data_IF_035361147645
#
_entry.id   IF_035361147645
#
_cell.length_a   1.000
_cell.length_b   1.000
_cell.length_c   1.000
_cell.angle_alpha   90.00
_cell.angle_beta   90.00
_cell.angle_gamma   90.00
#
_symmetry.space_group_name_H-M   'P 1'
#
loop_
_entity.id
_entity.type
_entity.pdbx_description
1 polymer ?
2 water ?
#
# COMPACT_ATOMS: atom_id res chain seq x y z
N UNK A 2 -28.58 -3.45 7.90
CA UNK A 2 -28.15 -2.82 9.19
C UNK A 2 -26.97 -3.56 9.81
N UNK A 3 -27.00 -4.89 9.76
CA UNK A 3 -25.93 -5.68 10.33
C UNK A 3 -24.93 -6.12 9.26
N UNK A 4 -25.00 -5.46 8.10
CA UNK A 4 -24.10 -5.75 7.01
C UNK A 4 -23.77 -4.55 6.14
N UNK A 5 -22.53 -4.08 6.26
CA UNK A 5 -22.02 -2.98 5.47
C UNK A 5 -20.89 -3.66 4.70
N UNK A 6 -21.25 -4.30 3.61
CA UNK A 6 -20.29 -5.04 2.81
C UNK A 6 -19.26 -4.23 2.02
N UNK A 7 -18.02 -4.71 2.06
CA UNK A 7 -16.91 -4.09 1.35
C UNK A 7 -15.95 -5.19 0.91
N UNK A 8 -15.03 -4.85 0.02
CA UNK A 8 -14.02 -5.79 -0.43
C UNK A 8 -12.73 -5.20 0.11
N UNK A 9 -11.81 -6.05 0.58
CA UNK A 9 -10.57 -5.53 1.13
C UNK A 9 -9.40 -6.46 0.86
N UNK A 10 -8.20 -5.97 1.09
CA UNK A 10 -7.02 -6.79 0.92
C UNK A 10 -6.11 -6.55 2.12
N UNK A 11 -5.60 -7.64 2.67
CA UNK A 11 -4.73 -7.55 3.84
C UNK A 11 -3.41 -8.25 3.59
N UNK A 12 -2.32 -7.65 4.07
CA UNK A 12 -1.02 -8.27 3.96
C UNK A 12 -0.33 -7.98 5.28
N UNK A 13 0.35 -8.98 5.81
CA UNK A 13 1.05 -8.83 7.07
C UNK A 13 2.50 -9.20 6.86
N UNK A 14 3.40 -8.29 7.20
CA UNK A 14 4.82 -8.53 7.05
C UNK A 14 5.47 -8.61 8.41
N UNK A 15 5.93 -9.81 8.81
CA UNK A 15 6.57 -9.89 10.12
C UNK A 15 8.05 -9.59 9.93
N UNK A 16 8.63 -8.84 10.85
CA UNK A 16 10.05 -8.54 10.80
C UNK A 16 10.69 -9.36 11.90
N UNK A 17 11.07 -10.58 11.57
CA UNK A 17 11.68 -11.44 12.55
C UNK A 17 13.03 -11.94 12.08
N UNK A 18 13.55 -12.93 12.78
CA UNK A 18 14.82 -13.53 12.44
C UNK A 18 14.56 -14.79 11.62
N UNK A 19 15.41 -15.01 10.61
CA UNK A 19 15.24 -16.19 9.79
C UNK A 19 14.59 -15.87 8.46
N UNK A 20 14.97 -16.63 7.45
CA UNK A 20 14.46 -16.45 6.09
C UNK A 20 13.25 -17.34 5.82
N UNK A 21 12.06 -16.77 6.02
CA UNK A 21 10.77 -17.43 5.79
C UNK A 21 9.76 -16.90 6.81
N UNK A 22 8.58 -16.53 6.32
CA UNK A 22 7.52 -16.02 7.19
C UNK A 22 6.19 -16.67 6.89
N UNK A 23 6.20 -17.66 6.01
CA UNK A 23 5.00 -18.36 5.62
C UNK A 23 4.22 -18.90 6.82
N UNK A 24 4.94 -19.29 7.86
CA UNK A 24 4.30 -19.82 9.06
C UNK A 24 3.36 -18.79 9.67
N UNK A 25 3.77 -17.52 9.67
CA UNK A 25 2.96 -16.45 10.23
C UNK A 25 1.85 -16.02 9.29
N UNK A 26 2.12 -16.09 8.00
CA UNK A 26 1.13 -15.73 6.98
C UNK A 26 -0.02 -16.72 7.10
N UNK A 27 0.32 -17.98 7.32
CA UNK A 27 -0.67 -19.04 7.46
C UNK A 27 -1.52 -18.79 8.70
N UNK A 28 -0.86 -18.40 9.78
CA UNK A 28 -1.55 -18.13 11.04
C UNK A 28 -2.61 -17.04 10.86
N UNK A 29 -2.24 -15.99 10.15
CA UNK A 29 -3.15 -14.87 9.91
C UNK A 29 -4.36 -15.31 9.11
N UNK A 30 -4.12 -16.13 8.08
CA UNK A 30 -5.20 -16.62 7.25
C UNK A 30 -6.20 -17.43 8.07
N UNK A 31 -5.68 -18.25 8.99
CA UNK A 31 -6.57 -19.05 9.83
C UNK A 31 -7.47 -18.16 10.68
N UNK A 32 -6.97 -16.99 11.05
CA UNK A 32 -7.76 -16.07 11.85
C UNK A 32 -8.95 -15.58 11.03
N UNK A 33 -8.70 -15.24 9.77
CA UNK A 33 -9.77 -14.74 8.89
C UNK A 33 -10.92 -15.73 8.77
N UNK A 34 -10.61 -17.02 8.85
CA UNK A 34 -11.62 -18.04 8.73
C UNK A 34 -12.53 -18.14 9.96
N UNK A 35 -12.24 -17.34 10.98
CA UNK A 35 -13.07 -17.33 12.19
C UNK A 35 -14.14 -16.26 12.10
N UNK A 36 -14.10 -15.47 11.03
CA UNK A 36 -15.07 -14.41 10.84
C UNK A 36 -15.97 -14.75 9.65
N UNK A 37 -17.12 -14.11 9.59
CA UNK A 37 -18.08 -14.36 8.50
C UNK A 37 -17.66 -13.57 7.27
N UNK A 38 -16.56 -14.01 6.67
CA UNK A 38 -16.00 -13.36 5.49
C UNK A 38 -15.62 -14.37 4.41
N UNK A 39 -15.64 -13.92 3.16
CA UNK A 39 -15.20 -14.73 2.04
C UNK A 39 -13.71 -14.46 2.02
N UNK A 40 -12.88 -15.49 1.95
CA UNK A 40 -11.43 -15.32 1.95
C UNK A 40 -10.78 -15.84 0.67
N UNK A 41 -10.09 -14.96 -0.03
CA UNK A 41 -9.41 -15.30 -1.28
C UNK A 41 -7.93 -14.90 -1.17
N UNK A 42 -7.09 -15.86 -0.83
CA UNK A 42 -5.65 -15.61 -0.67
C UNK A 42 -4.91 -15.68 -1.99
N UNK A 43 -4.03 -14.71 -2.22
CA UNK A 43 -3.21 -14.69 -3.41
C UNK A 43 -1.75 -14.66 -2.95
N UNK A 44 -0.82 -14.64 -3.89
CA UNK A 44 0.60 -14.66 -3.56
C UNK A 44 1.15 -13.41 -2.87
N UNK A 45 0.38 -12.33 -2.82
CA UNK A 45 0.86 -11.09 -2.20
C UNK A 45 -0.01 -10.54 -1.07
N UNK A 46 -1.09 -11.23 -0.75
CA UNK A 46 -1.96 -10.77 0.32
C UNK A 46 -3.23 -11.60 0.30
N UNK A 47 -4.20 -11.20 1.10
CA UNK A 47 -5.47 -11.91 1.16
C UNK A 47 -6.62 -10.95 0.92
N UNK A 48 -7.53 -11.31 0.00
CA UNK A 48 -8.68 -10.48 -0.30
C UNK A 48 -9.84 -10.98 0.57
N UNK A 49 -10.57 -10.04 1.15
CA UNK A 49 -11.69 -10.40 2.02
C UNK A 49 -12.93 -9.67 1.57
N UNK A 50 -14.09 -10.30 1.80
CA UNK A 50 -15.38 -9.74 1.44
C UNK A 50 -16.30 -9.94 2.64
N UNK A 51 -16.93 -8.87 3.09
CA UNK A 51 -17.83 -8.98 4.23
C UNK A 51 -18.07 -7.65 4.91
N UNK A 52 -18.65 -7.68 6.11
CA UNK A 52 -18.95 -6.49 6.87
C UNK A 52 -17.67 -5.72 7.24
N UNK A 53 -17.72 -4.40 7.13
CA UNK A 53 -16.55 -3.57 7.44
C UNK A 53 -16.04 -3.75 8.85
N UNK A 54 -16.93 -3.79 9.83
CA UNK A 54 -16.49 -3.96 11.21
C UNK A 54 -15.85 -5.33 11.43
N UNK A 55 -16.39 -6.36 10.79
CA UNK A 55 -15.83 -7.69 10.95
C UNK A 55 -14.43 -7.74 10.34
N UNK A 56 -14.25 -7.06 9.22
CA UNK A 56 -12.94 -7.04 8.56
C UNK A 56 -11.93 -6.30 9.42
N UNK A 57 -12.37 -5.22 10.06
CA UNK A 57 -11.48 -4.45 10.93
C UNK A 57 -11.05 -5.29 12.12
N UNK A 58 -12.00 -6.03 12.70
CA UNK A 58 -11.69 -6.88 13.85
C UNK A 58 -10.76 -8.01 13.41
N UNK A 59 -11.04 -8.59 12.24
CA UNK A 59 -10.24 -9.68 11.72
C UNK A 59 -8.83 -9.18 11.43
N UNK A 60 -8.74 -7.97 10.90
CA UNK A 60 -7.46 -7.38 10.59
C UNK A 60 -6.64 -7.22 11.86
N UNK A 61 -7.27 -6.65 12.89
CA UNK A 61 -6.56 -6.45 14.15
C UNK A 61 -6.08 -7.77 14.74
N UNK A 62 -6.95 -8.79 14.73
CA UNK A 62 -6.55 -10.07 15.30
C UNK A 62 -5.43 -10.73 14.51
N UNK A 63 -5.49 -10.64 13.18
CA UNK A 63 -4.46 -11.25 12.33
C UNK A 63 -3.11 -10.59 12.61
N UNK A 64 -3.11 -9.27 12.64
CA UNK A 64 -1.90 -8.51 12.92
C UNK A 64 -1.35 -8.91 14.28
N UNK A 65 -2.22 -8.92 15.29
CA UNK A 65 -1.83 -9.25 16.66
C UNK A 65 -1.33 -10.68 16.82
N UNK A 66 -1.93 -11.60 16.10
CA UNK A 66 -1.53 -13.00 16.19
C UNK A 66 -0.09 -13.19 15.72
N UNK A 67 0.30 -12.49 14.67
CA UNK A 67 1.66 -12.60 14.17
C UNK A 67 2.63 -11.86 15.10
N UNK A 68 2.17 -10.74 15.66
CA UNK A 68 3.00 -9.96 16.56
C UNK A 68 3.28 -10.75 17.85
N UNK A 69 2.43 -11.73 18.14
CA UNK A 69 2.61 -12.55 19.32
C UNK A 69 3.93 -13.31 19.28
N UNK A 70 4.37 -13.65 18.07
CA UNK A 70 5.61 -14.42 17.90
C UNK A 70 6.85 -13.67 17.43
N UNK A 71 6.70 -12.41 17.04
CA UNK A 71 7.85 -11.61 16.58
C UNK A 71 7.84 -10.24 17.26
N UNK A 72 8.97 -9.54 17.20
CA UNK A 72 9.07 -8.23 17.84
C UNK A 72 8.42 -7.10 17.06
N UNK A 73 8.24 -7.26 15.75
CA UNK A 73 7.67 -6.19 14.95
C UNK A 73 6.90 -6.72 13.75
N UNK A 74 5.77 -6.07 13.46
CA UNK A 74 4.93 -6.45 12.33
C UNK A 74 4.42 -5.22 11.61
N UNK A 75 4.46 -5.24 10.28
CA UNK A 75 3.93 -4.14 9.47
C UNK A 75 2.73 -4.75 8.74
N UNK A 76 1.53 -4.30 9.09
CA UNK A 76 0.31 -4.85 8.47
C UNK A 76 -0.44 -3.83 7.65
N UNK A 77 -0.96 -4.26 6.50
CA UNK A 77 -1.68 -3.36 5.60
C UNK A 77 -3.11 -3.81 5.35
N UNK A 78 -4.04 -2.85 5.41
CA UNK A 78 -5.46 -3.11 5.16
C UNK A 78 -5.92 -2.10 4.12
N UNK A 79 -6.54 -2.59 3.04
CA UNK A 79 -7.06 -1.69 2.03
C UNK A 79 -8.54 -1.99 1.88
N UNK A 80 -9.38 -0.96 1.94
CA UNK A 80 -10.82 -1.12 1.82
C UNK A 80 -11.31 -0.46 0.54
N UNK A 81 -12.19 -1.16 -0.17
CA UNK A 81 -12.78 -0.64 -1.39
C UNK A 81 -14.28 -0.72 -1.17
N UNK A 82 -14.93 0.42 -1.00
CA UNK A 82 -16.37 0.45 -0.77
C UNK A 82 -17.09 1.42 -1.69
N UNK A 83 -18.21 0.98 -2.24
CA UNK A 83 -19.01 1.83 -3.11
C UNK A 83 -20.47 1.69 -2.72
N UNK A 84 -21.26 2.71 -3.03
CA UNK A 84 -22.68 2.72 -2.67
C UNK A 84 -23.60 2.58 -3.88
N UNK A 85 -23.04 2.70 -5.09
CA UNK A 85 -23.83 2.61 -6.31
C UNK A 85 -23.95 1.18 -6.83
N UNK A 86 -23.12 0.28 -6.33
CA UNK A 86 -23.15 -1.11 -6.77
C UNK A 86 -22.79 -2.06 -5.64
N UNK A 87 -23.05 -3.35 -5.85
CA UNK A 87 -22.76 -4.39 -4.88
C UNK A 87 -21.26 -4.48 -4.63
N UNK A 88 -20.89 -4.66 -3.36
CA UNK A 88 -19.47 -4.76 -2.97
C UNK A 88 -19.05 -6.21 -2.80
N UNK A 89 -18.90 -6.93 -3.91
CA UNK A 89 -18.49 -8.33 -3.83
C UNK A 89 -17.30 -8.63 -4.73
N UNK A 90 -16.58 -9.69 -4.38
CA UNK A 90 -15.42 -10.13 -5.14
C UNK A 90 -15.92 -10.57 -6.52
N UNK A 91 -17.07 -11.23 -6.52
CA UNK A 91 -17.68 -11.73 -7.75
C UNK A 91 -17.90 -10.62 -8.77
N UNK A 92 -18.61 -9.57 -8.35
CA UNK A 92 -18.90 -8.46 -9.26
C UNK A 92 -17.61 -7.80 -9.75
N UNK A 93 -16.63 -7.64 -8.86
CA UNK A 93 -15.37 -7.01 -9.25
C UNK A 93 -14.66 -7.82 -10.32
N UNK A 94 -14.58 -9.13 -10.13
CA UNK A 94 -13.90 -10.00 -11.08
C UNK A 94 -14.64 -10.14 -12.40
N UNK A 95 -15.97 -10.23 -12.35
CA UNK A 95 -16.74 -10.38 -13.58
C UNK A 95 -16.68 -9.09 -14.39
N UNK A 96 -16.61 -7.96 -13.69
CA UNK A 96 -16.54 -6.66 -14.34
C UNK A 96 -15.25 -6.58 -15.15
N UNK A 97 -14.21 -7.24 -14.66
CA UNK A 97 -12.91 -7.25 -15.33
C UNK A 97 -12.81 -8.38 -16.35
N UNK A 98 -13.88 -9.14 -16.49
CA UNK A 98 -13.89 -10.24 -17.44
C UNK A 98 -13.02 -11.39 -16.96
N UNK A 99 -12.59 -11.31 -15.71
CA UNK A 99 -11.76 -12.35 -15.12
C UNK A 99 -12.62 -13.52 -14.67
N UNK B 3 20.67 -13.63 -16.80
CA UNK B 3 20.41 -12.27 -16.27
C UNK B 3 18.99 -12.08 -15.77
N UNK B 4 18.22 -13.16 -15.80
CA UNK B 4 16.84 -13.12 -15.32
C UNK B 4 16.84 -12.82 -13.83
N UNK B 5 15.97 -11.91 -13.41
CA UNK B 5 15.86 -11.55 -12.00
C UNK B 5 14.39 -11.62 -11.63
N UNK B 6 13.94 -12.84 -11.34
CA UNK B 6 12.55 -13.11 -11.03
C UNK B 6 12.09 -12.57 -9.67
N UNK B 7 10.92 -11.94 -9.68
CA UNK B 7 10.33 -11.42 -8.46
C UNK B 7 8.82 -11.59 -8.55
N UNK B 8 8.13 -11.42 -7.43
CA UNK B 8 6.68 -11.49 -7.43
C UNK B 8 6.25 -10.10 -7.00
N UNK B 9 5.23 -9.58 -7.66
CA UNK B 9 4.75 -8.22 -7.37
C UNK B 9 3.25 -8.15 -7.42
N UNK B 10 2.71 -7.04 -6.94
CA UNK B 10 1.28 -6.80 -7.01
C UNK B 10 1.12 -5.35 -7.42
N UNK B 11 0.20 -5.11 -8.35
CA UNK B 11 -0.04 -3.76 -8.87
C UNK B 11 -1.52 -3.41 -8.88
N UNK B 12 -1.81 -2.13 -8.68
CA UNK B 12 -3.17 -1.64 -8.79
C UNK B 12 -3.03 -0.28 -9.47
N UNK B 13 -3.80 -0.07 -10.53
CA UNK B 13 -3.78 1.20 -11.27
C UNK B 13 -5.15 1.81 -11.06
N UNK B 14 -5.22 2.89 -10.28
CA UNK B 14 -6.49 3.54 -9.96
C UNK B 14 -6.66 4.93 -10.54
N UNK B 15 -7.59 5.08 -11.50
CA UNK B 15 -7.82 6.38 -12.12
C UNK B 15 -8.77 7.22 -11.25
N UNK B 16 -8.48 8.52 -11.16
CA UNK B 16 -9.32 9.42 -10.36
C UNK B 16 -10.16 10.35 -11.21
N UNK B 17 -11.48 10.31 -10.99
CA UNK B 17 -12.40 11.17 -11.70
C UNK B 17 -13.06 10.65 -12.96
N UNK B 18 -13.98 9.70 -12.83
CA UNK B 18 -14.69 9.18 -13.99
C UNK B 18 -16.04 8.53 -13.68
N UNK B 19 -16.38 8.41 -12.40
CA UNK B 19 -17.66 7.83 -12.04
C UNK B 19 -17.71 6.51 -11.29
N UNK B 20 -16.91 6.37 -10.23
CA UNK B 20 -16.89 5.16 -9.42
C UNK B 20 -16.55 3.88 -10.19
N UNK B 21 -17.11 3.74 -11.39
CA UNK B 21 -16.85 2.58 -12.21
C UNK B 21 -15.60 2.83 -13.06
N UNK B 22 -14.55 2.06 -12.80
CA UNK B 22 -13.31 2.23 -13.55
C UNK B 22 -12.83 0.90 -14.13
N UNK B 23 -13.72 -0.07 -14.20
CA UNK B 23 -13.39 -1.40 -14.71
C UNK B 23 -12.76 -1.38 -16.11
N UNK B 24 -13.21 -0.48 -16.98
CA UNK B 24 -12.62 -0.44 -18.31
C UNK B 24 -11.15 -0.04 -18.24
N UNK B 25 -10.80 0.81 -17.27
CA UNK B 25 -9.42 1.26 -17.10
C UNK B 25 -8.58 0.14 -16.49
N UNK B 26 -9.15 -0.56 -15.52
CA UNK B 26 -8.46 -1.66 -14.87
C UNK B 26 -8.21 -2.77 -15.89
N UNK B 27 -9.21 -3.01 -16.75
CA UNK B 27 -9.08 -4.04 -17.78
C UNK B 27 -7.98 -3.66 -18.76
N UNK B 28 -7.88 -2.36 -19.06
CA UNK B 28 -6.86 -1.87 -19.97
C UNK B 28 -5.46 -2.10 -19.39
N UNK B 29 -5.31 -1.82 -18.09
CA UNK B 29 -4.02 -2.00 -17.44
C UNK B 29 -3.61 -3.46 -17.51
N UNK B 30 -4.58 -4.34 -17.27
CA UNK B 30 -4.33 -5.78 -17.31
C UNK B 30 -3.87 -6.24 -18.70
N UNK B 31 -4.47 -5.70 -19.75
CA UNK B 31 -4.06 -6.07 -21.09
C UNK B 31 -2.62 -5.66 -21.31
N UNK B 32 -2.22 -4.53 -20.73
CA UNK B 32 -0.84 -4.07 -20.85
C UNK B 32 0.11 -5.07 -20.19
N UNK B 33 -0.23 -5.51 -18.98
CA UNK B 33 0.64 -6.48 -18.29
C UNK B 33 0.82 -7.72 -19.14
N UNK B 34 -0.25 -8.18 -19.76
CA UNK B 34 -0.21 -9.39 -20.56
C UNK B 34 0.71 -9.35 -21.78
N UNK B 35 1.08 -8.15 -22.22
CA UNK B 35 1.97 -8.03 -23.37
C UNK B 35 3.41 -8.36 -22.99
N UNK B 36 3.67 -8.40 -21.69
CA UNK B 36 5.01 -8.72 -21.21
C UNK B 36 5.07 -10.21 -20.89
N UNK B 37 6.28 -10.76 -20.88
CA UNK B 37 6.44 -12.18 -20.58
C UNK B 37 6.41 -12.37 -19.06
N UNK B 38 5.24 -12.09 -18.50
CA UNK B 38 5.02 -12.21 -17.07
C UNK B 38 3.81 -13.08 -16.80
N UNK B 39 3.85 -13.83 -15.71
CA UNK B 39 2.69 -14.63 -15.32
C UNK B 39 1.77 -13.58 -14.67
N UNK B 40 0.52 -13.55 -15.09
CA UNK B 40 -0.45 -12.58 -14.59
C UNK B 40 -1.63 -13.23 -13.89
N UNK B 41 -1.81 -12.90 -12.61
CA UNK B 41 -2.91 -13.45 -11.82
C UNK B 41 -3.68 -12.30 -11.19
N UNK B 42 -4.82 -11.96 -11.79
CA UNK B 42 -5.61 -10.87 -11.29
C UNK B 42 -6.56 -11.29 -10.17
N UNK B 43 -6.65 -10.44 -9.14
CA UNK B 43 -7.58 -10.71 -8.04
C UNK B 43 -8.48 -9.47 -7.92
N UNK B 44 -9.43 -9.50 -7.00
CA UNK B 44 -10.38 -8.39 -6.85
C UNK B 44 -9.83 -7.05 -6.39
N UNK B 45 -8.61 -7.03 -5.85
CA UNK B 45 -8.03 -5.79 -5.35
C UNK B 45 -6.74 -5.38 -6.07
N UNK B 46 -6.32 -6.15 -7.05
CA UNK B 46 -5.10 -5.82 -7.78
C UNK B 46 -4.69 -6.99 -8.67
N UNK B 47 -3.50 -6.89 -9.24
CA UNK B 47 -2.99 -7.96 -10.10
C UNK B 47 -1.60 -8.36 -9.64
N UNK B 48 -1.42 -9.66 -9.46
CA UNK B 48 -0.13 -10.19 -9.05
C UNK B 48 0.66 -10.53 -10.30
N UNK B 49 1.94 -10.22 -10.29
CA UNK B 49 2.79 -10.49 -11.44
C UNK B 49 4.01 -11.28 -11.04
N UNK B 50 4.49 -12.12 -11.96
CA UNK B 50 5.68 -12.92 -11.70
C UNK B 50 6.55 -12.88 -12.94
N UNK B 51 7.81 -12.50 -12.76
CA UNK B 51 8.72 -12.42 -13.88
C UNK B 51 9.90 -11.52 -13.58
N UNK B 52 10.62 -11.13 -14.63
CA UNK B 52 11.78 -10.28 -14.48
C UNK B 52 11.43 -8.92 -13.91
N UNK B 53 12.24 -8.45 -12.96
CA UNK B 53 12.03 -7.17 -12.31
C UNK B 53 11.91 -6.00 -13.28
N UNK B 54 12.86 -5.88 -14.21
CA UNK B 54 12.82 -4.79 -15.17
C UNK B 54 11.53 -4.81 -15.99
N UNK B 55 11.10 -6.01 -16.39
CA UNK B 55 9.88 -6.12 -17.17
C UNK B 55 8.69 -5.66 -16.35
N UNK B 56 8.67 -6.00 -15.06
CA UNK B 56 7.57 -5.59 -14.20
C UNK B 56 7.56 -4.07 -14.04
N UNK B 57 8.73 -3.48 -13.88
CA UNK B 57 8.84 -2.02 -13.75
C UNK B 57 8.33 -1.34 -15.02
N UNK B 58 8.74 -1.87 -16.17
CA UNK B 58 8.31 -1.32 -17.45
C UNK B 58 6.80 -1.49 -17.63
N UNK B 59 6.30 -2.67 -17.29
CA UNK B 59 4.87 -2.95 -17.41
C UNK B 59 4.07 -2.00 -16.50
N UNK B 60 4.58 -1.79 -15.29
CA UNK B 60 3.94 -0.89 -14.33
C UNK B 60 3.86 0.52 -14.93
N UNK B 61 4.98 1.00 -15.46
CA UNK B 61 5.02 2.33 -16.05
C UNK B 61 4.04 2.45 -17.22
N UNK B 62 4.06 1.47 -18.12
CA UNK B 62 3.17 1.51 -19.27
C UNK B 62 1.69 1.43 -18.88
N UNK B 63 1.37 0.58 -17.89
CA UNK B 63 -0.02 0.45 -17.46
C UNK B 63 -0.49 1.76 -16.85
N UNK B 64 0.35 2.36 -16.00
CA UNK B 64 0.00 3.63 -15.37
C UNK B 64 -0.24 4.68 -16.45
N UNK B 65 0.69 4.76 -17.40
CA UNK B 65 0.62 5.73 -18.48
C UNK B 65 -0.57 5.56 -19.42
N UNK B 66 -0.91 4.31 -19.73
CA UNK B 66 -2.03 4.03 -20.63
C UNK B 66 -3.34 4.55 -20.02
N UNK B 67 -3.55 4.24 -18.74
CA UNK B 67 -4.76 4.69 -18.07
C UNK B 67 -4.75 6.22 -17.91
N UNK B 68 -3.57 6.79 -17.67
CA UNK B 68 -3.48 8.25 -17.51
C UNK B 68 -3.84 8.95 -18.82
N UNK B 69 -3.66 8.25 -19.93
CA UNK B 69 -3.97 8.84 -21.22
C UNK B 69 -5.46 9.18 -21.34
N UNK B 70 -6.29 8.43 -20.63
CA UNK B 70 -7.74 8.66 -20.70
C UNK B 70 -8.38 9.44 -19.55
N UNK B 71 -7.60 9.75 -18.52
CA UNK B 71 -8.13 10.50 -17.38
C UNK B 71 -7.15 11.59 -16.96
N UNK B 72 -7.54 12.44 -16.02
CA UNK B 72 -6.69 13.53 -15.57
C UNK B 72 -5.70 13.18 -14.46
N UNK B 73 -5.98 12.12 -13.71
CA UNK B 73 -5.10 11.73 -12.62
C UNK B 73 -5.18 10.24 -12.31
N UNK B 74 -4.03 9.65 -12.01
CA UNK B 74 -3.97 8.23 -11.70
C UNK B 74 -3.03 7.99 -10.52
N UNK B 75 -3.44 7.11 -9.62
CA UNK B 75 -2.62 6.73 -8.46
C UNK B 75 -2.35 5.24 -8.68
N UNK B 76 -1.08 4.91 -8.93
CA UNK B 76 -0.70 3.52 -9.18
C UNK B 76 0.23 3.02 -8.10
N UNK B 77 0.01 1.77 -7.67
CA UNK B 77 0.83 1.18 -6.62
C UNK B 77 1.54 -0.08 -7.12
N UNK B 78 2.80 -0.23 -6.75
CA UNK B 78 3.60 -1.38 -7.12
C UNK B 78 4.27 -1.91 -5.86
N UNK B 79 4.18 -3.21 -5.64
CA UNK B 79 4.83 -3.81 -4.48
C UNK B 79 5.61 -5.01 -4.99
N UNK B 80 6.90 -5.05 -4.64
CA UNK B 80 7.79 -6.13 -5.05
C UNK B 80 8.23 -6.94 -3.84
N UNK B 81 8.29 -8.26 -4.00
CA UNK B 81 8.72 -9.17 -2.94
C UNK B 81 9.79 -10.01 -3.61
N UNK B 82 11.04 -9.82 -3.20
CA UNK B 82 12.15 -10.56 -3.80
C UNK B 82 13.05 -11.15 -2.72
N UNK B 83 13.44 -12.40 -2.90
CA UNK B 83 14.32 -13.04 -1.94
C UNK B 83 15.42 -13.80 -2.68
N UNK B 84 16.56 -13.96 -2.03
CA UNK B 84 17.73 -14.63 -2.61
C UNK B 84 17.91 -16.09 -2.20
N UNK B 85 17.24 -16.49 -1.11
CA UNK B 85 17.39 -17.86 -0.59
C UNK B 85 16.44 -18.90 -1.16
N UNK B 86 15.41 -18.45 -1.89
CA UNK B 86 14.45 -19.36 -2.48
C UNK B 86 13.94 -18.76 -3.78
N UNK B 87 13.39 -19.59 -4.66
CA UNK B 87 12.89 -19.09 -5.93
C UNK B 87 11.74 -18.12 -5.72
N UNK B 88 11.67 -17.11 -6.58
CA UNK B 88 10.62 -16.08 -6.52
C UNK B 88 9.46 -16.40 -7.44
N UNK B 89 8.63 -17.36 -7.04
CA UNK B 89 7.47 -17.74 -7.85
C UNK B 89 6.18 -17.68 -7.06
N UNK B 90 5.08 -17.46 -7.78
CA UNK B 90 3.76 -17.42 -7.18
C UNK B 90 3.46 -18.81 -6.64
N UNK B 91 3.85 -19.82 -7.41
CA UNK B 91 3.62 -21.20 -7.03
C UNK B 91 4.21 -21.55 -5.67
N UNK B 92 5.49 -21.21 -5.46
CA UNK B 92 6.14 -21.52 -4.20
C UNK B 92 5.51 -20.77 -3.03
N UNK B 93 5.21 -19.48 -3.24
CA UNK B 93 4.61 -18.68 -2.17
C UNK B 93 3.30 -19.26 -1.71
N UNK B 94 2.47 -19.69 -2.66
CA UNK B 94 1.17 -20.26 -2.33
C UNK B 94 1.29 -21.64 -1.66
N UNK B 95 2.22 -22.45 -2.14
CA UNK B 95 2.42 -23.78 -1.56
C UNK B 95 2.96 -23.70 -0.14
N UNK B 96 3.85 -22.74 0.09
CA UNK B 96 4.47 -22.55 1.41
C UNK B 96 3.44 -22.24 2.49
N UNK B 97 2.33 -21.61 2.11
CA UNK B 97 1.29 -21.26 3.07
C UNK B 97 0.06 -22.16 2.95
N UNK B 98 0.25 -23.37 2.46
CA UNK B 98 -0.87 -24.29 2.30
C UNK B 98 -1.58 -24.15 0.97
N UNK C 4 -4.18 1.61 26.39
CA UNK C 4 -3.34 2.30 25.37
C UNK C 4 -2.31 1.36 24.74
N UNK C 5 -2.61 0.92 23.53
CA UNK C 5 -1.73 0.04 22.77
C UNK C 5 -1.23 0.90 21.61
N UNK C 6 -0.17 1.67 21.87
CA UNK C 6 0.37 2.59 20.86
C UNK C 6 1.04 1.94 19.67
N UNK C 7 0.73 2.46 18.49
CA UNK C 7 1.30 1.99 17.23
C UNK C 7 1.45 3.21 16.35
N UNK C 8 2.21 3.06 15.27
CA UNK C 8 2.39 4.16 14.32
C UNK C 8 1.74 3.65 13.05
N UNK C 9 1.05 4.53 12.34
CA UNK C 9 0.36 4.10 11.13
C UNK C 9 0.36 5.15 10.03
N UNK C 10 -0.02 4.74 8.83
CA UNK C 10 -0.14 5.67 7.72
C UNK C 10 -1.45 5.37 7.01
N UNK C 11 -2.21 6.42 6.73
CA UNK C 11 -3.52 6.24 6.10
C UNK C 11 -3.68 7.14 4.89
N UNK C 12 -4.50 6.69 3.94
CA UNK C 12 -4.82 7.44 2.74
C UNK C 12 -6.27 7.10 2.39
N UNK C 13 -7.09 8.13 2.20
CA UNK C 13 -8.51 7.95 1.84
C UNK C 13 -8.70 8.58 0.47
N UNK C 14 -8.87 7.75 -0.54
CA UNK C 14 -9.02 8.24 -1.90
C UNK C 14 -10.41 8.08 -2.50
N UNK C 15 -11.07 9.20 -2.80
CA UNK C 15 -12.42 9.13 -3.38
C UNK C 15 -12.33 8.95 -4.89
N UNK C 16 -13.21 8.12 -5.43
CA UNK C 16 -13.24 7.90 -6.87
C UNK C 16 -14.47 8.59 -7.46
N UNK C 17 -14.64 9.86 -7.09
CA UNK C 17 -15.76 10.64 -7.58
C UNK C 17 -15.32 11.66 -8.60
N UNK C 18 -15.22 12.93 -8.19
CA UNK C 18 -14.79 14.00 -9.08
C UNK C 18 -13.47 13.64 -9.71
N UNK C 19 -12.97 14.51 -10.58
CA UNK C 19 -11.71 14.25 -11.25
C UNK C 19 -10.52 14.24 -10.32
N UNK C 20 -9.41 14.82 -10.78
CA UNK C 20 -8.19 14.89 -10.00
C UNK C 20 -8.36 15.79 -8.79
N UNK C 21 -9.48 16.52 -8.75
CA UNK C 21 -9.76 17.44 -7.66
C UNK C 21 -10.46 16.78 -6.47
N UNK C 22 -9.68 16.48 -5.43
CA UNK C 22 -10.24 15.84 -4.24
C UNK C 22 -9.57 16.30 -2.94
N UNK C 23 -8.88 17.43 -2.99
CA UNK C 23 -8.21 17.94 -1.80
C UNK C 23 -9.20 18.19 -0.67
N UNK C 24 -10.45 18.50 -1.04
CA UNK C 24 -11.49 18.75 -0.06
C UNK C 24 -11.71 17.54 0.85
N UNK C 25 -11.84 16.38 0.22
CA UNK C 25 -12.06 15.14 0.94
C UNK C 25 -10.87 14.78 1.81
N UNK C 26 -9.66 15.03 1.29
CA UNK C 26 -8.45 14.73 2.04
C UNK C 26 -8.46 15.53 3.34
N UNK C 27 -8.91 16.77 3.27
CA UNK C 27 -8.97 17.63 4.44
C UNK C 27 -10.01 17.13 5.44
N UNK C 28 -11.16 16.69 4.94
CA UNK C 28 -12.21 16.19 5.82
C UNK C 28 -11.67 15.03 6.66
N UNK C 29 -10.91 14.15 6.02
CA UNK C 29 -10.36 13.00 6.73
C UNK C 29 -9.38 13.45 7.81
N UNK C 30 -8.48 14.35 7.47
CA UNK C 30 -7.50 14.85 8.43
C UNK C 30 -8.18 15.40 9.67
N UNK C 31 -9.23 16.19 9.48
CA UNK C 31 -9.94 16.76 10.61
C UNK C 31 -10.53 15.66 11.49
N UNK C 32 -11.02 14.61 10.84
CA UNK C 32 -11.59 13.49 11.58
C UNK C 32 -10.53 12.90 12.51
N UNK C 33 -9.35 12.62 11.97
CA UNK C 33 -8.27 12.06 12.76
C UNK C 33 -7.96 12.92 13.97
N UNK C 34 -7.89 14.23 13.75
CA UNK C 34 -7.58 15.16 14.82
C UNK C 34 -8.59 15.23 15.96
N UNK C 35 -9.76 14.61 15.78
CA UNK C 35 -10.78 14.61 16.83
C UNK C 35 -10.40 13.54 17.85
N UNK C 36 -9.60 12.58 17.42
CA UNK C 36 -9.16 11.48 18.29
C UNK C 36 -7.88 11.87 19.03
N UNK C 37 -7.55 11.09 20.06
CA UNK C 37 -6.35 11.35 20.83
C UNK C 37 -5.18 10.70 20.11
N UNK C 38 -4.81 11.31 18.99
CA UNK C 38 -3.72 10.81 18.15
C UNK C 38 -2.83 11.95 17.67
N UNK C 39 -1.56 11.63 17.44
CA UNK C 39 -0.66 12.61 16.88
C UNK C 39 -0.89 12.45 15.38
N UNK C 40 -1.13 13.56 14.69
CA UNK C 40 -1.40 13.51 13.27
C UNK C 40 -0.37 14.30 12.46
N UNK C 41 0.38 13.59 11.62
CA UNK C 41 1.39 14.22 10.78
C UNK C 41 1.11 13.86 9.32
N UNK C 42 0.55 14.82 8.60
CA UNK C 42 0.21 14.61 7.19
C UNK C 42 1.35 14.96 6.25
N UNK C 43 1.56 14.10 5.25
CA UNK C 43 2.59 14.32 4.25
C UNK C 43 1.88 14.40 2.89
N UNK C 44 2.64 14.53 1.82
CA UNK C 44 2.04 14.67 0.49
C UNK C 44 1.34 13.43 -0.09
N UNK C 45 1.58 12.26 0.47
CA UNK C 45 0.96 11.04 -0.04
C UNK C 45 0.05 10.32 0.95
N UNK C 46 -0.09 10.88 2.15
CA UNK C 46 -0.93 10.25 3.16
C UNK C 46 -0.73 10.88 4.53
N UNK C 47 -1.38 10.32 5.54
CA UNK C 47 -1.27 10.84 6.89
C UNK C 47 -0.74 9.80 7.87
N UNK C 48 0.30 10.18 8.60
CA UNK C 48 0.91 9.29 9.60
C UNK C 48 0.22 9.55 10.93
N UNK C 49 -0.10 8.48 11.64
CA UNK C 49 -0.78 8.59 12.93
C UNK C 49 -0.03 7.84 14.02
N UNK C 50 -0.14 8.35 15.24
CA UNK C 50 0.49 7.71 16.39
C UNK C 50 -0.54 7.69 17.50
N UNK C 51 -0.81 6.51 18.04
CA UNK C 51 -1.79 6.42 19.11
C UNK C 51 -2.27 5.01 19.34
N UNK C 52 -3.34 4.88 20.13
CA UNK C 52 -3.89 3.58 20.44
C UNK C 52 -4.38 2.89 19.17
N UNK C 53 -4.14 1.60 19.05
CA UNK C 53 -4.55 0.84 17.87
C UNK C 53 -6.05 0.90 17.65
N UNK C 54 -6.84 0.66 18.70
CA UNK C 54 -8.30 0.71 18.56
C UNK C 54 -8.77 2.09 18.12
N UNK C 55 -8.15 3.14 18.66
CA UNK C 55 -8.54 4.49 18.30
C UNK C 55 -8.23 4.78 16.84
N UNK C 56 -7.11 4.25 16.36
CA UNK C 56 -6.71 4.45 14.97
C UNK C 56 -7.68 3.73 14.03
N UNK C 57 -8.11 2.53 14.42
CA UNK C 57 -9.06 1.78 13.61
C UNK C 57 -10.38 2.55 13.55
N UNK C 58 -10.82 3.05 14.69
CA UNK C 58 -12.07 3.81 14.75
C UNK C 58 -11.95 5.05 13.87
N UNK C 59 -10.85 5.77 14.01
CA UNK C 59 -10.61 6.98 13.24
C UNK C 59 -10.57 6.66 11.74
N UNK C 60 -9.92 5.56 11.41
CA UNK C 60 -9.80 5.13 10.02
C UNK C 60 -11.19 4.91 9.43
N UNK C 61 -12.03 4.19 10.15
CA UNK C 61 -13.38 3.91 9.66
C UNK C 61 -14.17 5.20 9.47
N UNK C 62 -14.12 6.09 10.46
CA UNK C 62 -14.86 7.34 10.36
C UNK C 62 -14.38 8.21 9.20
N UNK C 63 -13.07 8.32 9.04
CA UNK C 63 -12.50 9.12 7.96
C UNK C 63 -12.96 8.57 6.61
N UNK C 64 -12.90 7.25 6.48
CA UNK C 64 -13.32 6.58 5.26
C UNK C 64 -14.80 6.84 5.01
N UNK C 65 -15.60 6.72 6.07
CA UNK C 65 -17.04 6.92 5.98
C UNK C 65 -17.45 8.35 5.66
N UNK C 66 -16.79 9.32 6.29
CA UNK C 66 -17.12 10.72 6.06
C UNK C 66 -16.87 11.11 4.60
N UNK C 67 -15.83 10.54 3.99
CA UNK C 67 -15.54 10.84 2.59
C UNK C 67 -16.55 10.12 1.69
N UNK C 68 -16.92 8.91 2.09
CA UNK C 68 -17.87 8.12 1.33
C UNK C 68 -19.26 8.75 1.34
N UNK C 69 -19.54 9.52 2.39
CA UNK C 69 -20.83 10.17 2.52
C UNK C 69 -21.10 11.10 1.34
N UNK C 70 -20.03 11.68 0.79
CA UNK C 70 -20.17 12.62 -0.33
C UNK C 70 -19.93 12.05 -1.72
N UNK C 71 -19.35 10.86 -1.81
CA UNK C 71 -19.07 10.25 -3.10
C UNK C 71 -19.64 8.84 -3.21
N UNK C 72 -19.52 8.24 -4.39
CA UNK C 72 -20.04 6.90 -4.62
C UNK C 72 -19.08 5.78 -4.27
N UNK C 73 -17.78 6.04 -4.33
CA UNK C 73 -16.80 5.02 -4.04
C UNK C 73 -15.54 5.58 -3.41
N UNK C 74 -14.98 4.83 -2.47
CA UNK C 74 -13.77 5.26 -1.78
C UNK C 74 -12.84 4.06 -1.56
N UNK C 75 -11.55 4.28 -1.77
CA UNK C 75 -10.55 3.24 -1.56
C UNK C 75 -9.63 3.80 -0.48
N UNK C 76 -9.69 3.20 0.71
CA UNK C 76 -8.88 3.67 1.83
C UNK C 76 -7.85 2.64 2.23
N UNK C 77 -6.68 3.12 2.63
CA UNK C 77 -5.58 2.27 3.04
C UNK C 77 -5.11 2.59 4.45
N UNK C 78 -4.84 1.55 5.23
CA UNK C 78 -4.34 1.70 6.60
C UNK C 78 -3.15 0.77 6.75
N UNK C 79 -2.01 1.32 7.15
CA UNK C 79 -0.82 0.51 7.35
C UNK C 79 -0.40 0.69 8.80
N UNK C 80 -0.27 -0.41 9.51
CA UNK C 80 0.12 -0.40 10.93
C UNK C 80 1.53 -0.93 11.11
N UNK C 81 2.35 -0.21 11.87
CA UNK C 81 3.72 -0.64 12.15
C UNK C 81 3.79 -0.70 13.68
N UNK C 82 3.90 -1.90 14.23
CA UNK C 82 3.95 -2.05 15.68
C UNK C 82 5.08 -2.98 16.12
N UNK C 83 5.80 -2.58 17.16
CA UNK C 83 6.88 -3.39 17.69
C UNK C 83 6.77 -3.42 19.21
N UNK C 84 7.29 -4.47 19.82
CA UNK C 84 7.23 -4.64 21.27
C UNK C 84 8.57 -4.41 21.98
N UNK C 85 9.61 -4.14 21.21
CA UNK C 85 10.94 -3.93 21.78
C UNK C 85 11.36 -2.48 21.97
N UNK C 86 10.66 -1.56 21.31
CA UNK C 86 10.93 -0.13 21.42
C UNK C 86 9.61 0.61 21.39
N UNK C 87 9.59 1.86 21.83
CA UNK C 87 8.35 2.61 21.84
C UNK C 87 7.86 2.87 20.43
N UNK C 88 6.55 2.80 20.26
CA UNK C 88 5.94 3.02 18.95
C UNK C 88 5.58 4.49 18.76
N UNK C 89 6.59 5.30 18.49
CA UNK C 89 6.36 6.73 18.29
C UNK C 89 6.94 7.23 16.98
N UNK C 90 6.35 8.31 16.49
CA UNK C 90 6.80 8.94 15.27
C UNK C 90 8.19 9.51 15.53
N UNK C 91 8.35 10.11 16.71
CA UNK C 91 9.62 10.71 17.09
C UNK C 91 10.78 9.73 17.01
N UNK C 92 10.65 8.57 17.64
CA UNK C 92 11.74 7.60 17.61
C UNK C 92 12.01 7.11 16.20
N UNK C 93 10.96 6.82 15.43
CA UNK C 93 11.17 6.34 14.07
C UNK C 93 11.97 7.32 13.23
N UNK C 94 11.62 8.60 13.31
CA UNK C 94 12.34 9.61 12.54
C UNK C 94 13.76 9.79 13.06
N UNK C 95 13.92 9.80 14.38
CA UNK C 95 15.24 9.96 14.97
C UNK C 95 16.13 8.78 14.57
N UNK C 96 15.56 7.59 14.56
CA UNK C 96 16.31 6.39 14.21
C UNK C 96 16.97 6.46 12.83
N UNK C 97 16.34 7.18 11.90
CA UNK C 97 16.91 7.30 10.56
C UNK C 97 17.48 8.68 10.29
N UNK C 98 17.60 9.48 11.35
CA UNK C 98 18.16 10.81 11.23
C UNK C 98 17.34 11.71 10.31
N UNK C 99 16.03 11.72 10.51
CA UNK C 99 15.14 12.54 9.70
C UNK C 99 14.25 13.43 10.56
N UNK C 100 14.65 13.63 11.81
CA UNK C 100 13.88 14.45 12.74
C UNK C 100 14.29 15.92 12.65
N UNK D 4 11.23 15.84 -19.00
CA UNK D 4 10.85 15.82 -17.56
C UNK D 4 9.37 15.51 -17.37
N UNK D 5 9.09 14.37 -16.74
CA UNK D 5 7.73 13.94 -16.45
C UNK D 5 7.63 13.87 -14.93
N UNK D 6 7.34 15.02 -14.32
CA UNK D 6 7.25 15.11 -12.87
C UNK D 6 6.04 14.43 -12.24
N UNK D 7 6.29 13.73 -11.14
CA UNK D 7 5.25 13.03 -10.40
C UNK D 7 5.63 13.04 -8.92
N UNK D 8 4.67 12.73 -8.07
CA UNK D 8 4.93 12.66 -6.63
C UNK D 8 4.76 11.18 -6.30
N UNK D 9 5.67 10.65 -5.49
CA UNK D 9 5.61 9.25 -5.14
C UNK D 9 5.98 9.01 -3.70
N UNK D 10 5.65 7.82 -3.21
CA UNK D 10 6.01 7.44 -1.86
C UNK D 10 6.59 6.04 -1.97
N UNK D 11 7.68 5.82 -1.25
CA UNK D 11 8.39 4.54 -1.27
C UNK D 11 8.74 4.06 0.13
N UNK D 12 8.75 2.74 0.29
CA UNK D 12 9.17 2.15 1.54
C UNK D 12 9.90 0.89 1.12
N UNK D 13 11.09 0.69 1.68
CA UNK D 13 11.93 -0.48 1.38
C UNK D 13 12.05 -1.20 2.71
N UNK D 14 11.45 -2.39 2.81
CA UNK D 14 11.47 -3.13 4.06
C UNK D 14 12.20 -4.46 4.01
N UNK D 15 13.31 -4.58 4.75
CA UNK D 15 14.08 -5.84 4.74
C UNK D 15 13.49 -6.81 5.75
N UNK D 16 13.43 -8.09 5.36
CA UNK D 16 12.89 -9.13 6.24
C UNK D 16 14.02 -10.04 6.69
N UNK D 17 13.82 -10.69 7.84
CA UNK D 17 14.82 -11.62 8.35
C UNK D 17 15.92 -11.03 9.21
N UNK D 18 15.89 -9.72 9.44
CA UNK D 18 16.93 -9.09 10.25
C UNK D 18 16.42 -8.64 11.60
N UNK D 19 15.16 -8.92 11.87
CA UNK D 19 14.59 -8.51 13.15
C UNK D 19 13.91 -7.16 13.04
N UNK D 20 13.54 -6.61 14.20
CA UNK D 20 12.83 -5.34 14.24
C UNK D 20 13.66 -4.09 13.99
N UNK D 21 14.95 -4.13 14.30
CA UNK D 21 15.80 -2.96 14.11
C UNK D 21 16.44 -2.96 12.73
N UNK D 22 15.87 -2.18 11.83
CA UNK D 22 16.35 -2.10 10.45
C UNK D 22 16.63 -0.68 9.98
N UNK D 23 16.82 0.24 10.92
CA UNK D 23 17.06 1.63 10.56
C UNK D 23 18.23 1.85 9.59
N UNK D 24 19.29 1.07 9.71
CA UNK D 24 20.42 1.28 8.79
C UNK D 24 20.04 1.01 7.35
N UNK D 25 19.11 0.09 7.14
CA UNK D 25 18.67 -0.24 5.78
C UNK D 25 17.79 0.86 5.22
N UNK D 26 16.92 1.39 6.06
CA UNK D 26 16.04 2.48 5.65
C UNK D 26 16.91 3.69 5.30
N UNK D 27 17.95 3.91 6.10
CA UNK D 27 18.84 5.04 5.86
C UNK D 27 19.61 4.82 4.56
N UNK D 28 20.02 3.58 4.31
CA UNK D 28 20.77 3.27 3.09
C UNK D 28 19.92 3.59 1.86
N UNK D 29 18.64 3.28 1.93
CA UNK D 29 17.73 3.52 0.81
C UNK D 29 17.53 5.02 0.59
N UNK D 30 17.39 5.76 1.67
CA UNK D 30 17.18 7.19 1.54
C UNK D 30 18.39 7.82 0.88
N UNK D 31 19.58 7.32 1.21
CA UNK D 31 20.81 7.84 0.60
C UNK D 31 20.79 7.64 -0.91
N UNK D 32 20.22 6.53 -1.36
CA UNK D 32 20.14 6.26 -2.80
C UNK D 32 19.24 7.27 -3.49
N UNK D 33 18.09 7.57 -2.88
CA UNK D 33 17.16 8.53 -3.47
C UNK D 33 17.83 9.89 -3.64
N UNK D 34 18.59 10.29 -2.63
CA UNK D 34 19.28 11.58 -2.65
C UNK D 34 20.33 11.70 -3.75
N UNK D 35 20.75 10.57 -4.33
CA UNK D 35 21.74 10.60 -5.40
C UNK D 35 21.10 11.06 -6.71
N UNK D 36 19.79 10.93 -6.81
CA UNK D 36 19.08 11.33 -8.01
C UNK D 36 18.57 12.77 -7.89
N UNK D 37 18.12 13.32 -9.02
CA UNK D 37 17.62 14.68 -9.06
C UNK D 37 16.17 14.71 -8.59
N UNK D 38 15.97 14.42 -7.32
CA UNK D 38 14.63 14.39 -6.73
C UNK D 38 14.56 15.14 -5.42
N UNK D 39 13.36 15.65 -5.10
CA UNK D 39 13.16 16.32 -3.83
C UNK D 39 12.79 15.14 -2.94
N UNK D 40 13.43 15.04 -1.78
CA UNK D 40 13.20 13.93 -0.87
C UNK D 40 12.66 14.35 0.50
N UNK D 41 11.44 13.91 0.81
CA UNK D 41 10.82 14.23 2.10
C UNK D 41 10.50 12.94 2.84
N UNK D 42 11.33 12.57 3.80
CA UNK D 42 11.11 11.34 4.55
C UNK D 42 10.19 11.52 5.76
N UNK D 43 9.24 10.59 5.90
CA UNK D 43 8.31 10.62 7.02
C UNK D 43 8.51 9.36 7.84
N UNK D 44 7.71 9.18 8.89
CA UNK D 44 7.87 8.01 9.76
C UNK D 44 7.47 6.67 9.16
N UNK D 45 6.73 6.70 8.04
CA UNK D 45 6.26 5.45 7.42
C UNK D 45 6.75 5.22 5.99
N UNK D 46 7.60 6.10 5.49
CA UNK D 46 8.12 5.97 4.15
C UNK D 46 8.77 7.26 3.68
N UNK D 47 9.09 7.34 2.40
CA UNK D 47 9.71 8.55 1.87
C UNK D 47 8.98 9.06 0.63
N UNK D 48 8.64 10.35 0.65
CA UNK D 48 7.96 10.96 -0.47
C UNK D 48 9.03 11.50 -1.42
N UNK D 49 8.81 11.31 -2.72
CA UNK D 49 9.73 11.76 -3.74
C UNK D 49 9.02 12.60 -4.78
N UNK D 50 9.73 13.57 -5.34
CA UNK D 50 9.18 14.41 -6.38
C UNK D 50 10.23 14.54 -7.48
N UNK D 51 9.86 14.18 -8.70
CA UNK D 51 10.80 14.26 -9.79
C UNK D 51 10.33 13.48 -11.00
N UNK D 52 11.26 13.24 -11.93
CA UNK D 52 10.96 12.51 -13.16
C UNK D 52 10.56 11.06 -12.88
N UNK D 53 9.50 10.61 -13.55
CA UNK D 53 8.99 9.25 -13.36
C UNK D 53 10.07 8.19 -13.59
N UNK D 54 10.84 8.33 -14.67
CA UNK D 54 11.92 7.36 -14.93
C UNK D 54 12.97 7.40 -13.84
N UNK D 55 13.35 8.60 -13.40
CA UNK D 55 14.35 8.73 -12.35
C UNK D 55 13.87 8.06 -11.07
N UNK D 56 12.58 8.25 -10.76
CA UNK D 56 12.00 7.65 -9.56
C UNK D 56 12.02 6.12 -9.69
N UNK D 57 11.71 5.62 -10.88
CA UNK D 57 11.71 4.18 -11.11
C UNK D 57 13.12 3.60 -10.95
N UNK D 58 14.12 4.31 -11.46
CA UNK D 58 15.51 3.85 -11.35
C UNK D 58 15.94 3.88 -9.88
N UNK D 59 15.60 4.98 -9.20
CA UNK D 59 15.96 5.15 -7.79
C UNK D 59 15.30 4.05 -6.95
N UNK D 60 14.05 3.76 -7.24
CA UNK D 60 13.32 2.73 -6.51
C UNK D 60 14.02 1.39 -6.68
N UNK D 61 14.32 1.03 -7.93
CA UNK D 61 15.01 -0.24 -8.19
C UNK D 61 16.36 -0.27 -7.47
N UNK D 62 17.10 0.84 -7.53
CA UNK D 62 18.40 0.87 -6.88
C UNK D 62 18.28 0.75 -5.37
N UNK D 63 17.32 1.47 -4.80
CA UNK D 63 17.12 1.43 -3.34
C UNK D 63 16.77 0.01 -2.91
N UNK D 64 15.82 -0.60 -3.62
CA UNK D 64 15.40 -1.96 -3.32
C UNK D 64 16.60 -2.91 -3.41
N UNK D 65 17.35 -2.80 -4.50
CA UNK D 65 18.51 -3.67 -4.73
C UNK D 65 19.64 -3.47 -3.75
N UNK D 66 19.90 -2.23 -3.37
CA UNK D 66 20.98 -1.96 -2.44
C UNK D 66 20.70 -2.55 -1.06
N UNK D 67 19.43 -2.59 -0.67
CA UNK D 67 19.09 -3.19 0.61
C UNK D 67 19.15 -4.71 0.47
N UNK D 68 18.64 -5.22 -0.65
CA UNK D 68 18.64 -6.66 -0.89
C UNK D 68 20.06 -7.21 -0.90
N UNK D 69 21.02 -6.36 -1.26
CA UNK D 69 22.42 -6.80 -1.30
C UNK D 69 22.89 -7.26 0.08
N UNK D 70 22.33 -6.66 1.13
CA UNK D 70 22.72 -6.98 2.50
C UNK D 70 21.82 -7.95 3.26
N UNK D 71 20.66 -8.28 2.70
CA UNK D 71 19.72 -9.15 3.39
C UNK D 71 19.22 -10.25 2.45
N UNK D 72 18.41 -11.17 2.98
CA UNK D 72 17.91 -12.26 2.14
C UNK D 72 16.59 -11.96 1.43
N UNK D 73 15.83 -11.00 1.94
CA UNK D 73 14.54 -10.70 1.34
C UNK D 73 14.09 -9.28 1.63
N UNK D 74 13.48 -8.65 0.62
CA UNK D 74 13.01 -7.29 0.76
C UNK D 74 11.64 -7.13 0.10
N UNK D 75 10.75 -6.38 0.77
CA UNK D 75 9.42 -6.09 0.24
C UNK D 75 9.47 -4.58 0.06
N UNK D 76 9.39 -4.13 -1.19
CA UNK D 76 9.46 -2.71 -1.49
C UNK D 76 8.19 -2.22 -2.15
N UNK D 77 7.78 -1.02 -1.77
CA UNK D 77 6.56 -0.45 -2.30
C UNK D 77 6.80 0.90 -2.95
N UNK D 78 6.14 1.12 -4.08
CA UNK D 78 6.22 2.36 -4.84
C UNK D 78 4.80 2.78 -5.22
N UNK D 79 4.42 3.99 -4.84
CA UNK D 79 3.11 4.51 -5.17
C UNK D 79 3.33 5.81 -5.93
N UNK D 80 2.69 5.94 -7.08
CA UNK D 80 2.84 7.13 -7.89
C UNK D 80 1.51 7.87 -8.02
N UNK D 81 1.57 9.19 -7.94
CA UNK D 81 0.37 10.03 -8.05
C UNK D 81 0.71 11.07 -9.10
N UNK D 82 0.11 10.93 -10.29
CA UNK D 82 0.35 11.85 -11.39
C UNK D 82 -0.95 12.38 -11.98
N UNK D 83 -0.98 13.69 -12.21
CA UNK D 83 -2.15 14.32 -12.82
C UNK D 83 -1.63 15.24 -13.92
N UNK D 84 -2.41 15.43 -14.97
CA UNK D 84 -1.95 16.26 -16.08
C UNK D 84 -2.63 17.62 -16.16
N UNK D 85 -3.43 17.95 -15.14
CA UNK D 85 -4.15 19.23 -15.11
C UNK D 85 -3.50 20.24 -14.18
N UNK D 86 -2.66 19.77 -13.26
CA UNK D 86 -1.99 20.66 -12.31
C UNK D 86 -0.54 20.23 -12.11
N UNK D 87 0.26 21.13 -11.55
CA UNK D 87 1.67 20.86 -11.29
C UNK D 87 1.81 19.66 -10.35
N UNK D 88 2.75 18.77 -10.66
CA UNK D 88 2.99 17.59 -9.83
C UNK D 88 4.09 17.85 -8.81
N UNK D 89 3.78 18.60 -7.76
CA UNK D 89 4.79 18.89 -6.75
C UNK D 89 4.30 18.63 -5.34
N UNK D 90 5.25 18.43 -4.43
CA UNK D 90 4.94 18.18 -3.03
C UNK D 90 4.36 19.43 -2.40
N UNK D 91 4.97 20.58 -2.69
CA UNK D 91 4.50 21.85 -2.13
C UNK D 91 3.04 22.13 -2.44
N UNK D 92 2.67 22.06 -3.71
CA UNK D 92 1.29 22.31 -4.11
C UNK D 92 0.34 21.35 -3.40
N UNK D 93 0.70 20.07 -3.39
CA UNK D 93 -0.14 19.05 -2.75
C UNK D 93 -0.39 19.38 -1.28
N UNK D 94 0.67 19.78 -0.58
CA UNK D 94 0.55 20.12 0.83
C UNK D 94 -0.26 21.39 1.04
N UNK D 95 0.02 22.40 0.22
CA UNK D 95 -0.69 23.67 0.33
C UNK D 95 -2.19 23.47 0.10
N UNK D 96 -2.53 22.61 -0.86
CA UNK D 96 -3.93 22.35 -1.17
C UNK D 96 -4.73 21.78 -0.01
N UNK D 97 -4.06 21.14 0.93
CA UNK D 97 -4.75 20.57 2.09
C UNK D 97 -4.42 21.28 3.40
N UNK D 98 -3.79 22.44 3.29
CA UNK D 98 -3.44 23.21 4.47
C UNK D 98 -2.34 22.61 5.34
N UNK D 99 -1.45 21.83 4.74
CA UNK D 99 -0.35 21.24 5.47
C UNK D 99 0.95 21.93 5.10
N UNK D 100 0.81 23.15 4.61
CA UNK D 100 1.92 24.00 4.22
C UNK D 100 1.35 25.38 3.90
#
# INVERSE_FOLDING_TARGET
>A
MIFMRKVVAEVSIIPLGKGASVSKYVKKAIEVFKKYDLKVETNAMGTVLEGDLDEILKAFKEAHSTVLNDVDRVVSSLKIDERKDKENTIERKLKAIGEL
>B
MIFMRKVVAEVSIIPLGKGASVSKYVKKAIEVFKKYDLKVETNAMGTVLEGDLDEILKAFKEAHSTVLNDVDRVVSSLKIDERKDKENTIERKLKAIGEL
>C
MIFMRKVVAEVSIIPLGKGASVSKYVKKAIEVFKKYDLKVETNAMGTVLEGDLDEILKAFKEAHSTVLNDVDRVVSSLKIDERKDKENTIERKLKAIGEL
>D
MIFMRKVVAEVSIIPLGKGASVSKYVKKAIEVFKKYDLKVETNAMGTVLEGDLDEILKAFKEAHSTVLNDVDRVVSSLKIDERKDKENTIERKLKAIGEL
#
